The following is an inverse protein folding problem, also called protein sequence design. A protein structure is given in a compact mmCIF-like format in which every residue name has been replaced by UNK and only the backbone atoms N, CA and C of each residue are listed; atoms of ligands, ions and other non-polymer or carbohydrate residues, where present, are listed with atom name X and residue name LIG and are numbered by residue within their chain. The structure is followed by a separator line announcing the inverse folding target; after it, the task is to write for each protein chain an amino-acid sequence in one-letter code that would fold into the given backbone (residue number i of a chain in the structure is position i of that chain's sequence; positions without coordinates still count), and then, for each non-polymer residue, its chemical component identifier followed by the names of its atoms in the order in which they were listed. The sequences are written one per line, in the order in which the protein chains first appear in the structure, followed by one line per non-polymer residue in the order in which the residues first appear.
data_IF_998113479449
#
_entry.id   IF_998113479449
#
_cell.length_a   1.000
_cell.length_b   1.000
_cell.length_c   1.000
_cell.angle_alpha   90.00
_cell.angle_beta   90.00
_cell.angle_gamma   90.00
#
_symmetry.space_group_name_H-M   'P 1'
#
loop_
_entity.id
_entity.type
_entity.pdbx_description
1 polymer ?
#
# COMPACT_ATOMS: atom_id res chain seq x y z
N UNK A 1 -13.85 6.01 -10.52
CA UNK A 1 -13.03 5.74 -11.83
C UNK A 1 -12.17 4.80 -11.86
N UNK A 2 -11.09 4.43 -12.93
CA UNK A 2 -9.82 4.09 -12.66
C UNK A 2 -8.94 5.04 -13.39
N UNK A 3 -7.59 5.10 -12.46
CA UNK A 3 -6.71 5.44 -13.03
C UNK A 3 -5.62 4.00 -13.38
N UNK A 4 -5.24 4.62 -14.72
CA UNK A 4 -4.24 3.62 -15.20
C UNK A 4 -2.89 4.05 -15.38
N UNK A 5 -1.90 3.48 -15.74
CA UNK A 5 -0.34 3.61 -15.78
C UNK A 5 0.07 4.74 -14.71
N UNK A 6 -0.46 4.57 -13.87
CA UNK A 6 0.06 5.93 -12.69
C UNK A 6 1.23 5.28 -12.17
N UNK A 7 3.02 5.87 -12.24
CA UNK A 7 3.88 5.83 -11.62
C UNK A 7 3.22 6.21 -9.89
N UNK A 8 4.00 5.12 -9.30
CA UNK A 8 3.72 5.12 -7.53
C UNK A 8 5.54 5.51 -7.03
N UNK A 9 5.71 6.46 -6.68
CA UNK A 9 6.80 6.29 -5.92
C UNK A 9 6.85 5.52 -4.50
N UNK A 10 7.73 4.68 -4.02
CA UNK A 10 8.19 3.99 -2.57
C UNK A 10 8.81 4.11 -2.40
N UNK A 11 9.80 4.98 -1.54
CA UNK A 11 11.28 5.61 -0.80
C UNK A 11 11.76 5.90 -2.20
N UNK A 12 12.54 4.88 -2.21
CA UNK A 12 13.85 5.07 -3.46
C UNK A 12 13.01 4.21 -5.09
N UNK A 13 12.29 3.48 -4.97
CA UNK A 13 11.57 2.81 -6.14
C UNK A 13 10.62 3.73 -6.97
N UNK A 14 9.92 3.41 -7.96
CA UNK A 14 8.90 3.85 -8.88
C UNK A 14 8.02 2.85 -9.66
N UNK A 15 7.25 2.42 -9.17
CA UNK A 15 6.17 1.53 -9.57
C UNK A 15 5.06 2.08 -10.65
N UNK A 16 4.84 1.26 -11.67
CA UNK A 16 3.91 1.61 -12.27
C UNK A 16 2.64 0.66 -11.20
N UNK A 17 1.42 1.08 -11.41
CA UNK A 17 0.25 0.62 -11.18
C UNK A 17 -1.21 1.33 -11.60
N UNK A 18 -2.33 0.60 -11.82
CA UNK A 18 -3.64 0.67 -11.99
C UNK A 18 -4.07 0.77 -10.35
N UNK A 19 -5.27 1.83 -10.90
CA UNK A 19 -5.57 1.99 -8.93
C UNK A 19 -7.57 2.45 -9.72
N UNK A 20 -8.12 1.86 -8.25
CA UNK A 20 -9.70 1.91 -8.47
C UNK A 20 -9.47 3.10 -7.72
N UNK A 21 -10.02 4.83 -8.28
CA UNK A 21 -9.98 5.70 -7.51
C UNK A 21 -11.60 5.83 -6.83
N UNK A 22 -11.52 5.13 -5.50
CA UNK A 22 -13.50 5.13 -4.59
C UNK A 22 -13.23 6.84 -4.58
N UNK A 23 -14.44 7.91 -4.59
CA UNK A 23 -14.76 9.13 -4.06
C UNK A 23 -15.04 8.56 -2.48
N UNK A 24 -14.30 9.39 -1.50
CA UNK A 24 -14.66 8.68 -0.11
C UNK A 24 -14.10 10.00 0.33
N UNK A 25 -15.01 10.53 1.19
CA UNK A 25 -14.50 11.75 2.12
C UNK A 25 -13.29 11.27 2.37
N UNK A 26 -12.01 12.51 2.21
CA UNK A 26 -10.57 12.28 2.41
C UNK A 26 -10.38 12.18 4.35
N UNK A 27 -10.60 11.07 4.60
CA UNK A 27 -10.29 11.19 5.80
C UNK A 27 -8.61 10.30 5.67
N UNK A 28 -7.74 10.55 6.55
CA UNK A 28 -6.47 10.12 6.83
C UNK A 28 -6.34 8.95 7.33
N UNK A 29 -7.71 8.76 8.71
CA UNK A 29 -7.63 6.85 9.18
C UNK A 29 -8.11 5.93 7.85
N UNK A 30 -8.26 6.44 7.24
CA UNK A 30 -8.83 5.77 5.64
C UNK A 30 -7.62 4.97 5.08
N UNK A 31 -7.44 3.88 5.03
CA UNK A 31 -5.85 2.99 4.69
C UNK A 31 -5.83 3.07 3.35
N UNK A 32 -4.40 3.23 2.90
CA UNK A 32 -3.86 3.10 1.57
C UNK A 32 -4.17 1.39 1.04
N UNK A 33 -5.11 1.42 0.55
CA UNK A 33 -5.04 -0.29 -0.17
C UNK A 33 -3.75 -0.64 -1.15
N UNK A 34 -2.97 -1.30 -1.05
CA UNK A 34 -2.27 -2.15 -2.15
C UNK A 34 -2.80 -3.73 -2.40
N UNK A 35 -3.40 -3.57 -3.73
CA UNK A 35 -3.62 -4.63 -4.33
C UNK A 35 -2.51 -5.38 -4.77
N UNK A 36 -3.10 -6.85 -4.53
CA UNK A 36 -2.29 -7.98 -5.37
C UNK A 36 -1.10 -7.50 -6.51
N UNK A 37 -1.68 -7.31 -7.21
CA UNK A 37 -1.22 -6.81 -8.67
C UNK A 37 -0.02 -5.57 -8.55
N UNK A 38 -0.37 -4.54 -7.59
CA UNK A 38 1.18 -3.75 -7.04
C UNK A 38 2.04 -4.64 -6.16
N UNK A 39 1.86 -5.10 -5.40
CA UNK A 39 2.60 -6.30 -4.56
C UNK A 39 3.72 -7.12 -5.57
N UNK A 40 2.32 -7.55 -6.50
CA UNK A 40 3.02 -8.72 -7.24
C UNK A 40 4.21 -7.65 -8.43
N UNK A 41 4.10 -6.34 -8.99
CA UNK A 41 5.35 -5.60 -9.69
C UNK A 41 6.33 -5.18 -8.60
N UNK A 42 5.82 -4.94 -7.32
CA UNK A 42 6.94 -4.52 -6.83
C UNK A 42 7.42 -5.58 -6.15
N UNK A 43 7.41 -7.35 -6.20
CA UNK A 43 7.94 -8.34 -6.52
C UNK A 43 8.11 -8.68 -4.54
N UNK A 44 6.56 -7.95 -3.49
CA UNK A 44 6.76 -7.59 -2.42
C UNK A 44 7.34 -8.86 -1.29
N UNK A 45 7.28 -9.06 -0.59
CA UNK A 45 7.79 -10.19 0.82
C UNK A 45 6.99 -9.13 1.59
N UNK A 46 6.19 -10.25 2.11
CA UNK A 46 5.53 -9.84 3.73
C UNK A 46 5.64 -10.20 4.86
N UNK A 47 7.06 -10.47 5.46
CA UNK A 47 6.47 -11.20 7.22
C UNK A 47 5.87 -10.65 8.02
N UNK A 48 4.48 -11.53 8.27
CA UNK A 48 3.56 -10.67 8.79
C UNK A 48 4.04 -10.80 10.19
N UNK A 49 4.74 -12.31 10.78
CA UNK A 49 5.38 -12.37 12.21
C UNK A 49 6.37 -11.30 12.58
N UNK A 50 7.01 -10.75 11.33
CA UNK A 50 7.68 -9.70 11.70
C UNK A 50 8.06 -8.45 11.69
N UNK A 51 6.26 -8.51 11.12
CA UNK A 51 5.83 -6.54 11.11
C UNK A 51 6.34 -5.93 9.77
N UNK A 52 6.98 -6.63 8.88
CA UNK A 52 7.84 -5.95 7.70
C UNK A 52 7.61 -6.58 6.23
N UNK A 53 7.42 -5.04 5.48
CA UNK A 53 7.48 -5.96 4.31
C UNK A 53 8.40 -4.97 3.17
N UNK A 54 9.07 -6.16 1.76
CA UNK A 54 10.03 -5.57 1.78
C UNK A 54 9.74 -5.49 -0.07
N UNK A 55 9.81 -4.20 -0.50
CA UNK A 55 9.44 -3.99 -1.92
C UNK A 55 11.14 -4.57 -2.90
N UNK A 56 10.83 -5.12 -3.49
CA UNK A 56 12.23 -5.26 -4.58
C UNK A 56 12.02 -5.06 -5.94
N UNK A 57 13.16 -4.41 -5.83
CA UNK A 57 13.18 -3.51 -7.88
C UNK A 57 14.73 -4.00 -8.18
N UNK A 58 14.87 -5.17 -8.93
CA UNK A 58 16.25 -5.35 -9.55
C UNK A 58 17.18 -6.49 -8.34
N UNK A 59 18.35 -5.51 -8.57
CA UNK A 59 18.97 -6.24 -6.99
C UNK A 59 18.69 -5.49 -5.81
N UNK A 60 17.86 -4.54 -6.09
CA UNK A 60 17.65 -3.22 -5.02
C UNK A 60 16.62 -3.37 -3.98
N UNK A 61 16.27 -3.85 -2.73
CA UNK A 61 15.16 -3.33 -1.51
C UNK A 61 14.42 -2.64 -0.57
N UNK A 62 13.75 -2.33 -0.91
CA UNK A 62 13.18 -1.61 0.41
C UNK A 62 12.62 -1.95 1.86
N UNK A 63 13.24 -1.83 2.49
CA UNK A 63 12.23 -2.35 4.23
C UNK A 63 11.07 -1.66 4.48
N UNK A 64 10.14 -1.53 4.58
CA UNK A 64 9.10 -0.85 5.24
C UNK A 64 8.29 -1.84 6.76
N UNK A 65 8.88 -1.01 7.98
CA UNK A 65 8.45 -1.46 9.37
C UNK A 65 6.84 -1.53 8.79
N UNK A 66 5.96 -2.33 9.29
CA UNK A 66 4.41 -2.42 9.73
C UNK A 66 3.78 -2.28 11.14
N UNK A 67 4.80 -1.99 11.94
CA UNK A 67 4.57 -1.46 13.68
C UNK A 67 3.60 -1.00 13.51
N UNK A 68 2.50 -1.16 14.72
CA UNK A 68 1.07 -0.67 14.44
C UNK A 68 2.00 0.52 15.64
N UNK A 69 1.66 1.74 15.53
CA UNK A 69 1.81 3.08 16.29
C UNK A 69 0.59 2.94 17.09
N UNK A 70 0.47 2.14 18.31
CA UNK A 70 -0.71 1.93 18.71
C UNK A 70 -0.98 3.09 19.71
N UNK A 71 -0.32 4.06 19.69
CA UNK A 71 -0.54 5.22 20.27
C UNK A 71 -1.64 6.37 19.59
N UNK A 72 -1.64 6.05 18.14
CA UNK A 72 -1.86 7.33 17.22
C UNK A 72 -3.26 7.59 17.17
N UNK A 73 -4.06 6.64 18.01
CA UNK A 73 -5.82 6.88 18.26
C UNK A 73 -5.86 8.11 19.08
N UNK A 74 -4.94 8.60 19.64
CA UNK A 74 -4.82 9.79 20.53
C UNK A 74 -4.57 11.27 19.87
N UNK A 75 -5.90 11.98 19.28
CA UNK A 75 -5.66 13.37 18.83
C UNK A 75 -4.53 13.88 18.87
N UNK A 76 -4.12 14.29 17.65
CA UNK A 76 -3.17 14.78 17.03
C UNK A 76 -3.11 14.82 15.73
N UNK A 77 -3.62 16.22 15.12
CA UNK A 77 -3.65 16.20 13.73
C UNK A 77 -3.03 16.35 12.38
N UNK A 78 -1.69 15.98 12.65
CA UNK A 78 -0.51 16.45 12.36
C UNK A 78 0.85 15.54 12.52
N UNK A 79 0.87 14.29 12.12
CA UNK A 79 2.03 13.59 11.46
C UNK A 79 2.20 12.54 10.47
N UNK A 80 3.34 12.73 9.70
CA UNK A 80 3.50 11.81 8.29
C UNK A 80 3.25 10.25 8.95
N UNK A 81 2.21 9.62 9.26
CA UNK A 81 2.29 8.36 9.36
C UNK A 81 2.12 7.42 7.97
N UNK A 82 2.52 6.58 7.51
CA UNK A 82 3.15 6.04 6.21
C UNK A 82 0.70 5.01 6.63
N UNK A 83 0.49 5.73 5.48
CA UNK A 83 -0.84 5.79 5.10
C UNK A 83 -0.75 3.50 5.46
N UNK A 84 -1.99 3.19 6.87
CA UNK A 84 -1.93 1.68 6.87
C UNK A 84 -2.46 1.17 5.16
N UNK A 85 -1.49 0.11 5.01
CA UNK A 85 -1.49 -0.64 3.99
C UNK A 85 -2.24 -1.70 4.45
N UNK A 86 -3.83 -1.63 3.89
CA UNK A 86 -4.45 -2.94 3.77
C UNK A 86 -4.30 -3.78 2.62
N UNK A 87 -4.26 -5.03 2.73
CA UNK A 87 -3.99 -6.12 1.47
C UNK A 87 -5.08 -6.59 1.27
N UNK A 88 -5.75 -6.33 0.00
CA UNK A 88 -6.98 -6.82 -0.13
C UNK A 88 -6.60 -8.00 -1.63
N UNK A 89 -7.19 -9.54 -1.19
CA UNK A 89 -7.57 -10.54 -2.29
C UNK A 89 -8.62 -10.40 -3.18
N UNK A 90 -8.21 -9.61 -4.12
CA UNK A 90 -9.65 -8.95 -4.59
C UNK A 90 -9.24 -10.48 -5.88
N UNK A 91 -9.92 -12.10 -5.97
CA UNK A 91 -9.67 -12.59 -7.06
C UNK A 91 -9.91 -12.11 -8.28
N UNK A 92 -9.48 -12.42 -9.33
CA UNK A 92 -9.46 -12.15 -10.77
C UNK A 92 -10.77 -12.74 -11.26
N UNK A 93 -11.52 -13.47 -10.78
CA UNK A 93 -12.36 -13.80 -10.72
C UNK A 93 -13.78 -12.95 -10.55
N UNK A 94 -14.00 -11.47 -9.78
CA UNK A 94 -14.78 -11.07 -8.90
C UNK A 94 -14.71 -9.65 -10.00
N UNK A 95 -14.12 -9.60 -11.17
CA UNK A 95 -14.18 -8.43 -12.20
C UNK A 95 -14.23 -8.55 -13.16
N UNK A 96 -15.84 -9.27 -13.13
CA UNK A 96 -16.23 -9.88 -14.73
C UNK A 96 -18.23 -9.99 -14.19
N UNK A 97 -18.51 -8.34 -13.81
CA UNK A 97 -19.85 -8.27 -13.70
C UNK A 97 -19.88 -6.61 -14.84
#
# INVERSE_FOLDING_TARGET
GIARDVFVPVGKFTFPADFVVVDYERDPRVPLILGRPFLSTARALIDVHGEEMILRDDDERLTLNMKHDTDSYSNHPHRESVNLINIFNVSSEDCLE
#
